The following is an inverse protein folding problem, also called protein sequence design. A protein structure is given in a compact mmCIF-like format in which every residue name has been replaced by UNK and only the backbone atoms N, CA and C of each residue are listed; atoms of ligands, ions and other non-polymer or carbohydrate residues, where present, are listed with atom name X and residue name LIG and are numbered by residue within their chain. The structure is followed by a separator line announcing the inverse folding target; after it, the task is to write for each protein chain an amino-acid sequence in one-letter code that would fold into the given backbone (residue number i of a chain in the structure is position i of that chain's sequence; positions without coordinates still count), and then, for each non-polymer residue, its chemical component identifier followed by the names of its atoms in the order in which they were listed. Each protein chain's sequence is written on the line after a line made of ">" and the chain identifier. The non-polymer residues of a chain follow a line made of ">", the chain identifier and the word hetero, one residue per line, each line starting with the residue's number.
data_IF_137100346488
#
_entry.id   IF_137100346488
#
_cell.length_a   1.000
_cell.length_b   1.000
_cell.length_c   1.000
_cell.angle_alpha   90.00
_cell.angle_beta   90.00
_cell.angle_gamma   90.00
#
_symmetry.space_group_name_H-M   'P 1'
#
loop_
_entity.id
_entity.type
_entity.pdbx_description
1 polymer ?
#
# COMPACT_ATOMS: atom_id res chain seq x y z
N UNK A 1 -34.19 7.62 -1.04
CA UNK A 1 -32.87 7.93 -0.93
C UNK A 1 -32.87 7.79 0.56
N UNK A 2 -31.95 7.11 1.22
CA UNK A 2 -31.44 7.04 2.65
C UNK A 2 -30.57 8.16 2.62
N UNK A 3 -30.56 8.84 3.67
CA UNK A 3 -29.69 9.90 4.11
C UNK A 3 -28.92 9.26 5.11
N UNK A 4 -27.50 8.80 4.32
CA UNK A 4 -26.51 7.99 4.94
C UNK A 4 -25.86 9.68 6.01
N UNK A 5 -26.41 9.98 6.68
CA UNK A 5 -26.23 10.89 7.59
C UNK A 5 -24.76 11.05 8.39
N UNK A 6 -24.19 12.01 8.99
CA UNK A 6 -23.19 12.67 9.24
C UNK A 6 -22.26 11.30 9.88
N UNK A 7 -23.17 10.38 11.13
CA UNK A 7 -22.54 8.97 11.49
C UNK A 7 -21.38 8.49 10.39
N UNK A 8 -22.00 8.24 9.13
CA UNK A 8 -21.48 7.38 8.39
C UNK A 8 -19.90 7.75 7.53
N UNK A 9 -20.16 9.32 7.43
CA UNK A 9 -18.34 10.14 7.38
C UNK A 9 -17.60 9.46 8.41
N UNK A 10 -18.01 9.98 9.70
CA UNK A 10 -17.27 9.92 10.93
C UNK A 10 -16.88 8.63 10.95
N UNK A 11 -17.36 7.04 11.02
CA UNK A 11 -17.10 6.11 10.97
C UNK A 11 -15.81 5.57 9.59
N UNK A 12 -16.30 5.97 8.62
CA UNK A 12 -15.37 5.79 7.89
C UNK A 12 -14.06 6.69 7.83
N UNK A 13 -14.16 7.85 8.39
CA UNK A 13 -12.76 9.00 8.66
C UNK A 13 -12.34 7.89 9.68
N UNK A 14 -12.67 7.72 10.82
CA UNK A 14 -12.31 6.61 11.86
C UNK A 14 -11.47 5.26 11.32
N UNK A 15 -11.80 4.28 10.18
CA UNK A 15 -11.34 3.86 10.10
C UNK A 15 -10.26 3.79 9.15
N UNK A 16 -9.69 4.98 8.27
CA UNK A 16 -8.73 5.30 7.40
C UNK A 16 -7.46 5.43 8.16
N UNK A 17 -8.45 6.37 9.35
CA UNK A 17 -7.14 6.39 11.02
C UNK A 17 -6.50 5.36 11.15
N UNK A 18 -7.73 3.94 11.71
CA UNK A 18 -6.57 3.03 12.30
C UNK A 18 -6.14 2.02 11.21
N UNK A 19 -6.42 2.03 9.45
CA UNK A 19 -5.69 1.81 9.25
C UNK A 19 -4.24 2.11 8.34
N UNK A 20 -4.24 3.67 8.55
CA UNK A 20 -2.81 4.21 8.13
C UNK A 20 -1.91 4.29 9.60
N UNK A 21 -2.79 4.06 10.82
CA UNK A 21 -2.08 3.68 11.73
C UNK A 21 -1.33 2.32 11.45
N UNK A 22 -2.29 1.39 11.54
CA UNK A 22 -1.94 -0.02 11.67
C UNK A 22 -1.04 -0.08 10.57
N UNK A 23 -0.73 0.30 9.09
CA UNK A 23 0.22 0.27 7.96
C UNK A 23 1.43 0.93 8.43
N UNK A 24 1.54 2.10 9.05
CA UNK A 24 2.78 2.57 10.14
C UNK A 24 3.27 1.70 10.78
N UNK A 25 2.84 1.48 11.72
CA UNK A 25 2.96 0.17 12.64
C UNK A 25 3.72 -1.13 11.87
N UNK A 26 2.73 -1.75 11.16
CA UNK A 26 3.68 -2.91 10.20
C UNK A 26 4.88 -2.55 9.48
N UNK A 27 4.33 -1.21 8.76
CA UNK A 27 6.13 -0.51 8.04
C UNK A 27 7.03 -0.66 8.61
N UNK A 28 7.18 0.20 9.86
CA UNK A 28 8.18 0.11 11.08
C UNK A 28 8.45 -1.24 11.47
N UNK A 29 7.80 -1.99 12.14
CA UNK A 29 8.15 -3.60 12.08
C UNK A 29 8.48 -4.23 11.23
N UNK A 30 8.10 -4.87 9.65
CA UNK A 30 8.76 -5.23 8.84
C UNK A 30 10.25 -4.39 8.87
N UNK A 31 10.57 -3.10 8.28
CA UNK A 31 11.47 -2.81 8.12
C UNK A 31 12.54 -3.11 9.43
N UNK A 32 12.47 -2.39 10.38
CA UNK A 32 13.29 -3.27 11.90
C UNK A 32 13.37 -4.41 12.07
N UNK A 33 12.63 -5.99 12.04
CA UNK A 33 12.48 -6.88 11.94
C UNK A 33 13.42 -7.26 10.67
N UNK A 34 13.54 -7.03 9.27
CA UNK A 34 13.76 -7.58 7.97
C UNK A 34 15.68 -6.96 8.18
N UNK A 35 15.72 -5.80 8.35
CA UNK A 35 17.13 -5.23 8.71
C UNK A 35 17.50 -5.84 9.67
N UNK A 36 17.38 -5.86 11.11
CA UNK A 36 17.50 -6.64 12.33
C UNK A 36 18.25 -8.22 12.11
N UNK A 37 17.39 -8.33 11.20
CA UNK A 37 17.90 -10.14 11.14
C UNK A 37 18.74 -10.20 9.84
N UNK A 38 18.93 -9.32 9.18
CA UNK A 38 19.94 -9.62 8.07
C UNK A 38 21.28 -9.05 8.63
N UNK A 39 21.23 -8.06 9.31
CA UNK A 39 22.10 -8.00 10.59
C UNK A 39 22.91 -9.15 11.30
N UNK A 40 22.10 -9.89 11.68
CA UNK A 40 22.49 -11.32 12.23
C UNK A 40 23.35 -12.16 11.41
N UNK A 41 22.75 -12.37 10.62
CA UNK A 41 23.17 -13.15 9.32
C UNK A 41 22.65 -13.46 8.13
N UNK A 42 23.54 -13.98 7.22
CA UNK A 42 23.26 -14.57 6.18
C UNK A 42 23.02 -15.95 6.17
N UNK A 43 22.31 -16.82 6.97
CA UNK A 43 22.83 -18.05 7.44
C UNK A 43 22.23 -19.09 5.79
N UNK A 44 21.32 -18.36 5.08
CA UNK A 44 20.39 -19.33 4.04
C UNK A 44 20.49 -18.37 2.95
N UNK A 45 20.27 -19.30 2.05
CA UNK A 45 19.45 -18.16 0.45
C UNK A 45 17.95 -18.16 1.01
N UNK A 46 16.85 -18.94 1.30
CA UNK A 46 15.33 -18.64 1.93
C UNK A 46 15.67 -17.84 2.91
N UNK A 47 16.30 -17.74 3.89
CA UNK A 47 16.83 -16.95 4.81
C UNK A 47 16.48 -15.32 4.85
N UNK A 48 17.55 -15.32 3.64
CA UNK A 48 18.22 -13.72 3.15
C UNK A 48 17.06 -13.29 2.31
N UNK A 49 16.35 -14.32 1.40
CA UNK A 49 14.79 -14.04 0.64
C UNK A 49 13.85 -13.92 1.44
N UNK A 50 13.25 -14.42 2.70
CA UNK A 50 12.09 -13.78 3.49
C UNK A 50 12.33 -12.35 3.96
N UNK A 51 13.60 -11.80 5.19
CA UNK A 51 13.98 -11.14 5.74
C UNK A 51 13.78 -10.18 4.77
N UNK A 52 14.54 -10.35 3.31
CA UNK A 52 15.03 -8.99 2.42
C UNK A 52 13.37 -8.40 1.93
N UNK A 53 12.41 -9.49 1.85
CA UNK A 53 10.80 -9.18 0.99
C UNK A 53 10.13 -8.51 2.61
N UNK A 54 10.32 -8.86 3.68
CA UNK A 54 9.79 -8.19 5.04
C UNK A 54 10.53 -7.05 5.16
N UNK A 55 11.85 -6.90 5.12
CA UNK A 55 12.70 -5.73 5.09
C UNK A 55 11.74 -4.90 3.81
N UNK A 56 11.78 -5.17 2.38
CA UNK A 56 11.06 -4.08 1.36
C UNK A 56 10.00 -4.06 1.25
N UNK A 57 9.24 -4.74 1.75
CA UNK A 57 7.57 -4.78 2.35
C UNK A 57 6.92 -3.29 3.09
N UNK A 58 7.82 -3.60 4.17
CA UNK A 58 8.18 -2.37 5.20
C UNK A 58 8.37 -1.26 4.58
N UNK A 59 9.54 -0.82 3.72
CA UNK A 59 9.48 0.31 3.21
C UNK A 59 8.98 0.62 2.25
N UNK A 60 8.33 -0.55 1.27
CA UNK A 60 7.13 0.22 0.53
C UNK A 60 5.70 0.78 1.28
N UNK A 61 5.56 -0.09 2.31
CA UNK A 61 4.52 0.36 3.42
C UNK A 61 4.87 1.78 4.14
N UNK A 62 5.73 2.03 4.23
CA UNK A 62 6.04 3.46 4.83
C UNK A 62 5.93 4.61 3.46
N UNK A 63 6.52 4.00 2.73
CA UNK A 63 6.57 4.91 1.34
C UNK A 63 5.27 5.32 0.71
N UNK A 64 4.14 4.23 1.27
CA UNK A 64 2.78 4.51 0.40
C UNK A 64 1.97 5.68 0.60
N UNK A 65 2.39 6.37 1.61
CA UNK A 65 2.14 8.13 2.25
C UNK A 65 2.71 8.68 0.97
N UNK A 66 3.69 8.65 0.54
CA UNK A 66 4.37 9.59 -0.80
C UNK A 66 3.74 9.11 -2.19
N UNK A 67 3.46 7.90 -2.32
CA UNK A 67 2.85 7.87 -3.36
C UNK A 67 1.28 8.74 -3.50
N UNK A 68 1.23 9.86 -3.98
CA UNK A 68 -0.19 10.30 -4.24
C UNK A 68 -1.15 9.46 -4.81
N UNK A 69 -0.87 8.35 -5.22
CA UNK A 69 -1.74 7.45 -6.42
C UNK A 69 -2.27 6.33 -5.46
N UNK A 70 -3.67 6.16 -5.89
CA UNK A 70 -4.70 4.87 -5.37
C UNK A 70 -4.18 3.81 -6.35
N UNK A 71 -3.91 2.57 -5.27
CA UNK A 71 -4.04 1.61 -6.53
C UNK A 71 -5.12 0.99 -7.51
N UNK A 72 -4.58 0.81 -8.67
CA UNK A 72 -5.60 1.08 -10.08
C UNK A 72 -6.00 -0.24 -9.70
N UNK A 73 -7.56 -0.96 -10.28
CA UNK A 73 -8.66 -1.70 -10.27
C UNK A 73 -7.72 -3.27 -10.42
N UNK A 74 -6.74 -2.96 -11.66
CA UNK A 74 -5.59 -4.37 -11.87
C UNK A 74 -4.96 -4.27 -10.80
N UNK A 75 -4.28 -3.29 -9.86
CA UNK A 75 -3.20 -3.72 -9.19
C UNK A 75 -3.40 -4.36 -7.53
N UNK A 76 -5.10 -4.34 -7.46
CA UNK A 76 -5.40 -5.54 -6.24
C UNK A 76 -5.82 -6.92 -6.65
N UNK A 77 -6.36 -7.29 -7.97
CA UNK A 77 -6.55 -8.45 -8.34
C UNK A 77 -5.33 -9.22 -8.69
N UNK A 78 -4.58 -8.68 -8.86
CA UNK A 78 -2.64 -8.72 -9.45
C UNK A 78 -1.69 -8.97 -8.18
N UNK A 79 -2.04 -8.41 -7.50
CA UNK A 79 -1.83 -8.70 -5.58
C UNK A 79 -1.84 -9.23 -5.31
N UNK A 80 -3.24 -9.88 -5.38
CA UNK A 80 -3.95 -10.95 -4.33
C UNK A 80 -3.55 -12.26 -5.14
N UNK A 81 -3.46 -12.46 -6.58
CA UNK A 81 -3.23 -12.95 -7.53
C UNK A 81 -1.97 -13.99 -7.20
N UNK A 82 -0.75 -13.22 -6.89
CA UNK A 82 0.36 -13.45 -7.05
C UNK A 82 0.29 -14.15 -5.58
N UNK A 83 -0.21 -13.70 -4.07
CA UNK A 83 -0.49 -14.10 -3.16
C UNK A 83 -0.87 -15.42 -2.58
N UNK A 84 -2.19 -15.66 -3.65
CA UNK A 84 -2.91 -16.92 -3.50
C UNK A 84 -1.78 -18.01 -4.86
N UNK A 85 -1.19 -18.00 -5.50
CA UNK A 85 -0.51 -18.35 -6.89
C UNK A 85 0.42 -18.85 -5.88
N UNK A 86 1.26 -17.64 -5.60
CA UNK A 86 2.46 -18.31 -4.63
C UNK A 86 1.97 -19.26 -3.11
N UNK A 87 1.45 -19.34 -2.62
CA UNK A 87 0.68 -19.88 -1.60
C UNK A 87 0.15 -21.23 -2.83
N UNK A 88 -0.47 -21.32 -3.20
CA UNK A 88 -0.28 -22.34 -4.19
C UNK A 88 0.79 -23.44 -4.95
N UNK A 89 1.50 -22.63 -5.69
CA UNK A 89 2.88 -22.84 -5.76
C UNK A 89 3.99 -23.80 -4.60
N UNK A 90 3.88 -23.16 -3.54
CA UNK A 90 4.47 -23.23 -1.90
C UNK A 90 3.79 -25.00 -1.73
N UNK A 91 2.21 -25.10 -2.23
CA UNK A 91 2.00 -26.82 -1.57
C UNK A 91 2.29 -27.63 -2.68
N UNK A 92 3.19 -27.36 -4.12
CA UNK A 92 3.93 -27.95 -4.53
C UNK A 92 4.70 -29.16 -3.91
N UNK A 93 4.76 -30.71 -4.40
CA UNK A 93 5.81 -31.26 -3.74
C UNK A 93 7.11 -31.05 -4.30
N UNK A 94 8.36 -30.75 -3.60
CA UNK A 94 9.15 -30.56 -4.20
C UNK A 94 10.33 -32.22 -4.54
N UNK A 95 10.40 -32.12 -5.24
CA UNK A 95 11.19 -33.23 -5.59
C UNK A 95 12.91 -33.71 -5.50
N UNK A 96 13.26 -34.59 -4.42
CA UNK A 96 14.61 -35.24 -3.95
C UNK A 96 15.99 -34.56 -4.26
N UNK A 97 15.70 -33.43 -5.35
CA UNK A 97 16.74 -33.37 -6.01
C UNK A 97 18.07 -32.27 -5.69
N UNK A 98 17.89 -31.45 -4.65
CA UNK A 98 18.72 -30.19 -4.31
C UNK A 98 18.55 -30.31 -2.78
N UNK A 99 18.42 -30.97 -1.73
CA UNK A 99 18.84 -30.56 -0.29
C UNK A 99 19.46 -31.95 -0.02
N UNK A 100 20.74 -32.48 -0.43
CA UNK A 100 21.45 -33.13 0.87
C UNK A 100 21.65 -32.87 1.57
N UNK A 101 21.44 -33.25 2.87
CA UNK A 101 21.49 -33.32 4.59
C UNK A 101 20.12 -33.27 5.40
N UNK A 102 18.73 -33.59 4.84
CA UNK A 102 17.97 -34.23 5.39
C UNK A 102 17.05 -35.47 4.58
N UNK A 103 17.54 -36.39 5.30
CA UNK A 103 17.19 -37.68 4.81
C UNK A 103 15.89 -38.47 5.00
N UNK A 104 15.44 -37.95 6.02
CA UNK A 104 14.48 -38.22 6.91
C UNK A 104 12.64 -38.27 6.75
N UNK A 105 12.80 -37.24 5.47
CA UNK A 105 11.41 -37.09 4.91
C UNK A 105 11.02 -37.65 3.02
N UNK A 106 10.12 -38.09 2.79
CA UNK A 106 10.00 -38.70 1.65
C UNK A 106 9.16 -37.47 0.83
N UNK A 107 9.01 -36.35 1.54
CA UNK A 107 8.28 -35.49 0.27
C UNK A 107 8.30 -34.20 1.51
N UNK A 108 8.28 -33.12 0.81
CA UNK A 108 8.81 -31.99 1.47
C UNK A 108 8.05 -31.10 0.43
N UNK A 109 6.64 -30.03 0.78
CA UNK A 109 6.33 -28.79 0.43
C UNK A 109 6.38 -27.62 1.06
N UNK A 110 6.75 -26.61 0.70
CA UNK A 110 6.59 -24.89 1.03
C UNK A 110 7.83 -24.27 0.31
N UNK A 111 7.77 -22.90 0.50
CA UNK A 111 8.92 -22.04 0.18
C UNK A 111 8.52 -20.54 0.73
N UNK A 112 9.10 -19.89 1.37
CA UNK A 112 10.74 -20.08 1.86
C UNK A 112 10.98 -21.31 2.79
N UNK A 113 10.01 -21.59 3.61
CA UNK A 113 9.84 -23.03 4.60
C UNK A 113 9.08 -24.36 4.58
N UNK A 114 10.12 -25.31 4.58
CA UNK A 114 9.10 -26.52 4.48
C UNK A 114 7.99 -26.30 5.37
N UNK A 115 6.51 -26.28 5.26
CA UNK A 115 5.27 -26.17 6.38
C UNK A 115 4.66 -27.76 5.84
N UNK A 116 5.18 -28.38 4.94
CA UNK A 116 4.56 -29.38 4.92
C UNK A 116 5.41 -31.00 4.54
N UNK A 117 5.07 -32.04 5.62
CA UNK A 117 6.61 -33.14 5.08
C UNK A 117 6.11 -34.71 5.43
N UNK A 118 6.53 -35.04 4.44
CA UNK A 118 5.74 -36.79 4.54
C UNK A 118 6.79 -37.81 5.22
N UNK A 119 6.67 -38.52 6.79
CA UNK A 119 7.72 -38.97 7.11
C UNK A 119 7.14 -40.18 7.18
N UNK A 120 7.16 -41.52 6.20
CA UNK A 120 6.95 -43.03 6.51
C UNK A 120 4.63 -43.19 6.32
N UNK A 121 4.55 -42.38 5.38
CA UNK A 121 3.09 -42.65 5.08
C UNK A 121 2.40 -41.42 5.81
N UNK A 122 3.04 -41.04 6.92
CA UNK A 122 2.42 -39.93 7.36
C UNK A 122 2.83 -38.58 7.15
N UNK A 123 2.06 -37.43 7.27
CA UNK A 123 1.45 -35.93 6.73
C UNK A 123 1.79 -35.46 8.22
N UNK A 124 2.90 -34.48 7.97
CA UNK A 124 3.05 -33.90 9.30
C UNK A 124 2.86 -32.19 8.43
N UNK A 125 1.66 -31.23 9.65
CA UNK A 125 1.92 -29.98 8.87
C UNK A 125 2.65 -29.41 10.44
N UNK A 126 3.37 -28.40 9.84
CA UNK A 126 3.99 -26.85 10.70
C UNK A 126 3.29 -25.66 10.81
N UNK A 127 2.38 -25.20 11.54
CA UNK A 127 1.59 -24.77 11.99
C UNK A 127 2.43 -23.34 11.52
N UNK A 128 3.64 -23.22 12.27
CA UNK A 128 4.42 -21.98 12.92
C UNK A 128 4.90 -21.53 11.06
N UNK A 129 5.49 -22.43 10.51
CA UNK A 129 6.27 -22.67 8.88
C UNK A 129 4.88 -22.04 8.14
N UNK A 130 3.76 -22.70 8.36
CA UNK A 130 2.19 -22.24 7.27
C UNK A 130 2.69 -21.08 7.29
N UNK A 131 2.38 -20.53 8.54
CA UNK A 131 1.99 -18.56 9.16
C UNK A 131 2.91 -17.80 9.00
N UNK A 132 4.51 -18.26 8.42
CA UNK A 132 5.85 -17.79 7.70
C UNK A 132 5.58 -17.73 6.26
N UNK A 133 5.28 -18.88 5.88
CA UNK A 133 4.48 -18.66 4.14
C UNK A 133 3.59 -17.80 4.47
N UNK A 134 2.41 -17.91 4.74
CA UNK A 134 1.43 -17.02 4.38
C UNK A 134 1.89 -15.41 4.24
N UNK A 135 2.30 -15.70 5.49
CA UNK A 135 2.92 -13.76 5.88
C UNK A 135 3.69 -13.77 4.88
N UNK A 136 4.51 -14.16 4.19
CA UNK A 136 5.87 -14.06 3.31
C UNK A 136 4.45 -13.98 1.76
N UNK A 137 4.15 -14.10 1.62
CA UNK A 137 3.20 -14.33 0.29
C UNK A 137 2.45 -13.12 0.39
N UNK A 138 1.89 -12.91 1.69
CA UNK A 138 1.32 -11.75 1.74
C UNK A 138 1.85 -10.27 1.60
N UNK A 139 3.50 -10.81 2.03
CA UNK A 139 4.24 -9.24 2.09
C UNK A 139 4.77 -9.54 -0.05
N UNK A 140 4.84 -10.50 -0.69
CA UNK A 140 5.13 -10.52 -2.31
C UNK A 140 4.15 -9.89 -3.01
N UNK A 141 2.90 -10.06 -2.38
CA UNK A 141 2.01 -9.54 -2.88
C UNK A 141 1.80 -8.12 -3.09
N UNK A 142 1.65 -7.86 -1.58
CA UNK A 142 1.81 -6.43 -1.18
C UNK A 142 2.98 -5.70 -2.21
N UNK A 143 3.93 -5.80 -2.50
CA UNK A 143 4.95 -5.59 -3.13
C UNK A 143 4.50 -5.40 -4.99
N UNK A 144 4.36 -6.13 -5.10
CA UNK A 144 3.31 -6.39 -6.71
C UNK A 144 2.86 -5.58 -7.00
N UNK A 145 1.23 -5.20 -5.99
CA UNK A 145 0.71 -4.27 -5.61
C UNK A 145 1.06 -2.80 -5.90
N UNK A 146 2.02 -2.84 -5.11
CA UNK A 146 2.63 -1.21 -4.78
C UNK A 146 3.56 -1.14 -6.05
N UNK A 147 4.07 -1.87 -6.77
CA UNK A 147 5.13 -1.75 -7.93
C UNK A 147 4.31 -1.67 -9.27
N UNK A 148 2.82 -2.37 -9.56
CA UNK A 148 2.25 -2.05 -10.26
C UNK A 148 1.63 -0.59 -10.00
N UNK A 149 1.45 -0.19 -9.21
CA UNK A 149 0.63 1.18 -8.69
C UNK A 149 1.57 1.96 -9.24
N UNK A 150 3.02 2.47 -8.85
CA UNK A 150 3.76 2.88 -9.23
C UNK A 150 4.07 2.80 -10.90
N UNK A 151 4.09 1.89 -11.20
CA UNK A 151 4.54 1.93 -12.86
C UNK A 151 2.86 2.39 -14.00
N UNK A 152 2.00 2.56 -13.24
CA UNK A 152 0.48 2.52 -13.96
C UNK A 152 0.45 3.58 -14.26
N UNK A 153 -0.09 4.74 -15.38
CA UNK A 153 0.01 5.87 -15.90
C UNK A 153 -1.13 6.36 -15.02
N UNK A 154 -1.43 7.70 -14.13
CA UNK A 154 -2.29 8.28 -13.90
C UNK A 154 -3.27 8.70 -15.01
N UNK A 155 -4.95 7.84 -14.70
CA UNK A 155 -5.44 8.36 -15.93
C UNK A 155 -5.48 9.67 -16.10
N UNK A 156 -4.97 10.23 -17.49
CA UNK A 156 -4.94 11.87 -17.87
C UNK A 156 -6.35 12.31 -17.31
N UNK A 157 -6.54 12.96 -16.10
CA UNK A 157 -7.53 13.94 -15.76
C UNK A 157 -8.30 14.79 -16.85
N UNK A 158 -9.41 14.35 -17.98
CA UNK A 158 -9.60 15.27 -18.89
C UNK A 158 -9.29 17.24 -18.25
N UNK A 159 -9.06 17.99 -18.61
CA UNK A 159 -9.32 19.10 -18.09
C UNK A 159 -10.80 19.40 -18.02
N UNK A 160 -10.99 19.51 -16.31
CA UNK A 160 -12.17 19.97 -16.05
C UNK A 160 -12.56 21.52 -16.95
N UNK A 161 -13.68 21.41 -17.56
CA UNK A 161 -13.98 22.90 -17.98
C UNK A 161 -13.40 23.80 -16.77
N UNK A 162 -13.19 25.02 -16.91
CA UNK A 162 -12.88 25.93 -15.97
C UNK A 162 -14.19 26.60 -15.66
N UNK A 163 -14.81 26.74 -14.35
CA UNK A 163 -15.89 26.87 -14.02
C UNK A 163 -16.54 27.94 -14.62
N UNK A 164 -17.27 27.85 -15.16
CA UNK A 164 -18.08 29.56 -16.15
C UNK A 164 -17.72 30.56 -15.16
N UNK A 165 -17.55 31.36 -15.00
CA UNK A 165 -17.67 32.92 -14.38
C UNK A 165 -19.41 33.04 -13.94
N UNK A 166 -19.48 33.34 -12.66
CA UNK A 166 -20.70 33.09 -12.44
C UNK A 166 -21.47 34.68 -12.96
N UNK A 167 -22.76 34.18 -13.41
CA UNK A 167 -23.36 35.71 -14.49
C UNK A 167 -23.07 36.86 -13.48
N UNK A 168 -22.56 37.66 -14.35
CA UNK A 168 -22.72 39.70 -13.54
C UNK A 168 -24.20 39.92 -13.27
N UNK A 169 -24.55 39.39 -12.55
CA UNK A 169 -26.00 40.21 -11.73
C UNK A 169 -25.29 40.98 -10.42
N UNK A 170 -24.95 41.85 -10.82
CA UNK A 170 -25.89 43.36 -10.17
C UNK A 170 -24.80 44.59 -10.37
N UNK A 171 -25.06 45.40 -11.31
CA UNK A 171 -24.94 46.45 -11.83
C UNK A 171 -26.18 47.04 -10.55
N UNK A 172 -25.66 47.82 -9.20
CA UNK A 172 -26.43 48.50 -8.62
C UNK A 172 -25.31 49.77 -8.54
N UNK A 173 -25.61 50.37 -9.26
CA UNK A 173 -24.99 51.54 -9.16
C UNK A 173 -25.29 52.71 -7.63
N UNK A 174 -24.50 52.36 -6.87
CA UNK A 174 -23.65 53.35 -5.92
C UNK A 174 -23.92 54.56 -6.23
N UNK A 175 -24.68 55.49 -5.67
CA UNK A 175 -24.71 56.95 -6.19
C UNK A 175 -23.71 57.62 -5.47
N UNK A 176 -22.96 58.49 -5.94
CA UNK A 176 -21.45 58.64 -5.57
C UNK A 176 -21.87 60.66 -5.19
N UNK A 177 -21.27 60.48 -3.90
CA UNK A 177 -22.31 61.86 -3.76
C UNK A 177 -20.98 63.11 -4.60
N UNK A 178 -21.45 63.92 -5.55
CA UNK A 178 -20.81 64.66 -5.87
C UNK A 178 -20.65 65.98 -5.02
N UNK A 179 -19.50 66.58 -4.43
CA UNK A 179 -18.90 67.70 -4.39
C UNK A 179 -18.71 69.01 -5.19
N UNK A 180 -19.32 69.30 -5.35
CA UNK A 180 -18.99 70.53 -6.08
C UNK A 180 -18.77 71.72 -4.34
N UNK A 181 -18.03 72.85 -4.29
CA UNK A 181 -17.96 73.55 -3.65
C UNK A 181 -16.41 74.09 -4.36
N UNK A 182 -17.17 75.04 -4.89
CA UNK A 182 -16.56 76.60 -5.70
C UNK A 182 -15.94 77.40 -4.35
N UNK A 183 -14.93 77.79 -4.22
CA UNK A 183 -14.40 79.14 -3.73
C UNK A 183 -13.08 79.69 -3.72
N UNK A 184 -11.80 79.59 -4.80
CA UNK A 184 -12.11 81.08 -4.87
C UNK A 184 -10.43 82.03 -4.28
N UNK A 185 -10.09 82.70 -5.04
CA UNK A 185 -8.87 83.56 -5.08
C UNK A 185 -7.45 83.45 -4.43
N UNK A 186 -6.89 83.56 -5.89
CA UNK A 186 -5.69 84.52 -5.76
C UNK A 186 -4.46 84.04 -4.37
N UNK A 187 -3.07 84.37 -5.15
CA UNK A 187 -2.25 85.15 -4.79
C UNK A 187 -0.54 84.06 -4.73
N UNK A 188 -0.16 84.45 -6.27
CA UNK A 188 1.48 84.74 -6.51
C UNK A 188 2.22 85.53 -5.32
N UNK A 189 3.32 85.55 -4.87
CA UNK A 189 4.40 85.06 -5.62
C UNK A 189 4.90 83.54 -5.54
#
# INVERSE_FOLDING_TARGET
>A
MRDAGPRAADEEQGLQSYLSMARLLVGWAGLGFGALNLLMGLVSAPYVIFHGVVLATGGVLLSAGALRRRPGRIAWPTGLGVALAGLLISSLPRTPATFCCMSEFDKRHGFPFTVLAQQSGHWQLDGARLLADLFFWACVGTLVLFALTAVTPAPRSVPRPAPEPPPSTARHAEPRPETVDDENVRGLP
#
